data_IF_206933040114
#
_entry.id   IF_206933040114
#
_cell.length_a   1.000
_cell.length_b   1.000
_cell.length_c   1.000
_cell.angle_alpha   90.00
_cell.angle_beta   90.00
_cell.angle_gamma   90.00
#
_symmetry.space_group_name_H-M   'P 1'
#
loop_
_entity.id
_entity.type
_entity.pdbx_description
1 polymer ?
#
# COMPACT_ATOMS: atom_id res chain seq x y z
N UNK A 1 -17.64 2.47 14.97
CA UNK A 1 -17.64 1.64 16.04
C UNK A 1 -19.24 1.17 15.85
N UNK A 2 -19.54 -0.04 17.09
CA UNK A 2 -20.45 -0.80 17.24
C UNK A 2 -22.00 0.10 17.26
N UNK A 3 -21.71 1.15 18.03
CA UNK A 3 -22.78 2.21 17.57
C UNK A 3 -23.40 2.67 16.60
N UNK A 4 -22.17 2.78 15.12
CA UNK A 4 -22.56 3.11 13.88
C UNK A 4 -23.13 2.04 13.60
N UNK A 5 -22.72 1.06 13.75
CA UNK A 5 -23.37 -0.17 12.72
C UNK A 5 -25.22 -0.32 13.13
N UNK A 6 -25.16 -0.09 14.42
CA UNK A 6 -26.66 0.17 14.87
C UNK A 6 -27.22 1.23 13.99
N UNK A 7 -27.05 2.01 13.88
CA UNK A 7 -27.29 3.48 12.89
C UNK A 7 -27.57 2.71 11.56
N UNK A 8 -27.04 1.95 10.59
CA UNK A 8 -27.32 1.31 9.39
C UNK A 8 -28.38 0.89 9.23
N UNK A 9 -29.28 1.62 7.86
CA UNK A 9 -30.36 1.53 7.31
C UNK A 9 -30.64 0.59 6.38
N UNK A 10 -31.28 -0.23 5.51
CA UNK A 10 -31.20 -0.73 4.72
C UNK A 10 -32.49 0.25 3.73
N UNK A 11 -32.98 1.16 4.04
CA UNK A 11 -33.63 1.95 3.16
C UNK A 11 -32.61 2.98 2.64
N UNK A 12 -31.49 3.46 3.72
CA UNK A 12 -30.30 4.40 3.65
C UNK A 12 -29.84 3.83 2.43
N UNK A 13 -29.35 2.68 2.73
CA UNK A 13 -27.95 1.66 1.64
C UNK A 13 -28.94 1.97 0.15
N UNK A 14 -30.38 1.62 0.32
CA UNK A 14 -30.59 1.69 -1.06
C UNK A 14 -31.01 2.52 -2.08
N UNK A 15 -31.23 3.47 -1.33
CA UNK A 15 -31.25 4.90 -1.70
C UNK A 15 -29.82 5.68 -2.17
N UNK A 16 -28.73 5.05 -1.39
CA UNK A 16 -27.66 5.68 -2.09
C UNK A 16 -26.75 4.85 -2.78
N UNK A 17 -27.40 3.75 -2.88
CA UNK A 17 -26.89 2.79 -4.14
C UNK A 17 -27.29 3.12 -5.62
N UNK A 18 -29.30 3.55 -5.24
CA UNK A 18 -29.53 3.80 -6.97
C UNK A 18 -29.48 5.05 -7.29
N UNK A 19 -29.09 5.90 -5.85
CA UNK A 19 -28.44 7.12 -6.58
C UNK A 19 -26.77 7.46 -7.14
N UNK A 20 -26.62 6.49 -6.63
CA UNK A 20 -24.87 6.27 -7.18
C UNK A 20 -24.96 5.37 -8.84
N UNK A 21 -25.47 4.55 -8.95
CA UNK A 21 -25.41 3.68 -9.72
C UNK A 21 -26.87 3.55 -10.91
N UNK A 22 -27.91 4.81 -10.84
CA UNK A 22 -28.77 4.82 -11.55
C UNK A 22 -28.01 5.72 -12.85
N UNK A 23 -27.08 6.36 -12.88
CA UNK A 23 -26.13 7.46 -13.86
C UNK A 23 -24.56 6.12 -13.94
N UNK A 24 -24.63 5.49 -15.26
CA UNK A 24 -23.53 5.20 -15.76
C UNK A 24 -22.88 5.86 -16.70
N UNK A 25 -22.93 7.61 -16.83
CA UNK A 25 -22.10 8.48 -17.79
C UNK A 25 -20.88 8.39 -17.40
N UNK A 26 -19.92 7.76 -16.33
CA UNK A 26 -19.12 7.82 -15.75
C UNK A 26 -18.11 6.62 -15.25
N UNK A 27 -19.02 5.64 -15.67
CA UNK A 27 -18.67 4.05 -15.10
C UNK A 27 -17.77 3.85 -16.40
N UNK A 28 -16.38 2.81 -16.20
CA UNK A 28 -15.45 2.53 -16.40
C UNK A 28 -15.35 1.20 -16.76
N UNK A 29 -15.76 0.06 -17.55
CA UNK A 29 -15.60 -1.02 -17.36
C UNK A 29 -13.95 -1.76 -18.05
N UNK A 30 -13.11 -2.50 -17.09
CA UNK A 30 -12.16 -3.08 -17.61
C UNK A 30 -12.67 -4.97 -17.49
N UNK A 31 -12.07 -5.16 -18.93
CA UNK A 31 -11.89 -6.47 -19.09
C UNK A 31 -11.00 -6.89 -19.61
N UNK A 32 -10.46 -8.09 -18.85
CA UNK A 32 -8.93 -8.92 -18.95
C UNK A 32 -9.69 -10.38 -18.94
N UNK A 33 -9.23 -11.37 -19.89
CA UNK A 33 -9.02 -12.96 -19.92
C UNK A 33 -9.11 -12.99 -21.20
N UNK A 34 -9.44 -14.63 -21.29
CA UNK A 34 -9.42 -15.21 -22.56
C UNK A 34 -10.60 -15.22 -23.44
N UNK A 35 -10.88 -14.20 -23.80
CA UNK A 35 -12.23 -13.90 -24.91
C UNK A 35 -11.91 -13.65 -26.41
N UNK A 36 -12.84 -13.87 -27.22
CA UNK A 36 -13.15 -13.54 -28.44
C UNK A 36 -13.41 -12.17 -28.08
N UNK A 37 -12.86 -10.88 -29.00
CA UNK A 37 -13.15 -9.69 -29.27
C UNK A 37 -15.00 -9.50 -30.08
N UNK A 38 -14.94 -10.49 -30.86
CA UNK A 38 -15.95 -9.98 -31.71
C UNK A 38 -17.40 -11.04 -30.93
N UNK A 39 -17.04 -12.00 -30.40
CA UNK A 39 -18.25 -12.69 -30.03
C UNK A 39 -18.13 -11.95 -28.06
N UNK A 40 -17.59 -11.02 -27.54
CA UNK A 40 -18.09 -10.43 -26.53
C UNK A 40 -18.63 -9.23 -26.83
N UNK A 41 -18.22 -8.33 -27.53
CA UNK A 41 -18.49 -6.92 -28.33
C UNK A 41 -20.17 -6.85 -28.44
N UNK A 42 -20.99 -7.56 -29.10
CA UNK A 42 -22.12 -7.99 -29.05
C UNK A 42 -22.84 -7.92 -27.39
N UNK A 43 -22.12 -8.98 -26.45
CA UNK A 43 -22.93 -8.97 -25.11
C UNK A 43 -22.38 -7.32 -24.36
N UNK A 44 -21.13 -6.73 -24.61
CA UNK A 44 -20.54 -5.68 -24.08
C UNK A 44 -21.57 -4.67 -24.08
N UNK A 45 -22.22 -4.46 -25.65
CA UNK A 45 -23.14 -3.44 -26.02
C UNK A 45 -24.67 -3.09 -25.34
N UNK A 46 -25.12 -4.53 -25.24
CA UNK A 46 -25.81 -4.86 -25.13
C UNK A 46 -26.08 -4.45 -23.68
N UNK A 47 -25.41 -5.23 -22.70
CA UNK A 47 -25.46 -5.08 -21.18
C UNK A 47 -24.68 -3.74 -20.50
N UNK A 48 -23.94 -3.17 -20.95
CA UNK A 48 -23.47 -2.19 -20.74
C UNK A 48 -23.65 -0.77 -21.70
N UNK A 49 -23.48 -0.96 -22.75
CA UNK A 49 -24.16 0.08 -23.60
C UNK A 49 -25.73 0.71 -23.48
N UNK A 50 -26.25 0.01 -23.05
CA UNK A 50 -27.62 0.14 -23.02
C UNK A 50 -28.14 0.69 -21.63
N UNK A 51 -27.23 1.23 -20.73
CA UNK A 51 -26.68 1.59 -19.37
C UNK A 51 -27.50 2.73 -19.28
N UNK A 52 -28.31 3.74 -18.37
CA UNK A 52 -28.89 4.72 -18.39
C UNK A 52 -27.41 5.92 -18.31
N UNK A 53 -27.64 6.96 -19.10
CA UNK A 53 -26.64 7.73 -18.85
C UNK A 53 -26.88 9.13 -19.49
N UNK A 54 -26.81 10.04 -18.30
CA UNK A 54 -27.92 11.64 -18.63
C UNK A 54 -26.57 12.46 -18.68
N UNK A 55 -24.87 11.88 -18.56
CA UNK A 55 -24.14 12.86 -18.56
C UNK A 55 -23.72 13.40 -17.11
N UNK A 56 -24.32 12.98 -15.92
CA UNK A 56 -23.68 13.63 -14.61
C UNK A 56 -22.42 13.51 -14.59
N UNK A 57 -21.76 13.77 -13.81
CA UNK A 57 -20.21 13.60 -13.47
C UNK A 57 -19.91 14.08 -12.34
N UNK A 58 -19.48 13.22 -11.22
CA UNK A 58 -19.36 12.95 -10.28
C UNK A 58 -18.32 13.44 -9.58
N UNK A 59 -17.88 14.61 -8.28
CA UNK A 59 -16.95 14.87 -7.56
C UNK A 59 -16.24 14.21 -6.53
N UNK A 60 -15.41 13.92 -5.94
CA UNK A 60 -14.68 13.74 -4.80
C UNK A 60 -14.79 14.60 -3.36
N UNK A 61 -15.46 14.40 -2.32
CA UNK A 61 -14.69 14.90 -1.29
C UNK A 61 -14.11 14.68 -0.30
N UNK A 62 -12.55 15.40 0.26
CA UNK A 62 -11.80 15.19 0.93
C UNK A 62 -12.03 14.82 2.11
N UNK A 63 -12.10 13.38 2.50
CA UNK A 63 -12.99 13.07 3.96
C UNK A 63 -12.26 12.50 4.97
N UNK A 64 -11.01 12.27 4.22
CA UNK A 64 -9.39 11.64 4.69
C UNK A 64 -9.31 12.03 6.23
N UNK A 65 -9.26 10.66 7.00
CA UNK A 65 -8.46 11.26 8.52
C UNK A 65 -7.36 11.59 8.45
N UNK A 66 -6.75 12.36 9.06
CA UNK A 66 -5.57 12.80 9.19
C UNK A 66 -4.68 11.89 10.32
N UNK A 67 -3.25 11.58 9.73
CA UNK A 67 -2.25 11.31 11.15
C UNK A 67 -2.57 12.02 12.20
N UNK A 68 -2.20 11.78 13.24
CA UNK A 68 -1.67 12.49 13.88
C UNK A 68 -0.27 13.50 13.45
N UNK A 69 0.10 14.96 13.89
CA UNK A 69 1.05 15.14 13.63
C UNK A 69 2.37 14.31 14.68
N UNK A 70 3.84 14.17 14.56
CA UNK A 70 4.69 13.79 15.50
C UNK A 70 4.30 12.46 15.50
N UNK A 71 4.48 11.83 17.18
CA UNK A 71 4.80 10.76 17.68
C UNK A 71 3.65 10.64 18.32
N UNK A 72 3.03 9.54 17.97
CA UNK A 72 1.92 8.57 19.10
C UNK A 72 1.86 7.29 18.97
N UNK A 73 1.85 6.78 20.22
CA UNK A 73 2.51 5.41 20.91
C UNK A 73 0.90 5.34 21.43
N UNK A 74 0.18 4.58 21.27
CA UNK A 74 -0.88 3.37 21.80
C UNK A 74 -0.51 2.14 22.51
N UNK A 75 -1.28 1.45 23.44
CA UNK A 75 -0.92 0.48 24.09
C UNK A 75 -2.36 -0.45 24.81
N UNK A 76 -2.65 -1.45 23.94
CA UNK A 76 -3.94 -1.81 24.42
C UNK A 76 -3.47 -3.27 25.47
N UNK A 77 -4.30 -3.67 25.83
CA UNK A 77 -4.16 -4.83 26.29
C UNK A 77 -5.27 -5.90 26.19
N UNK A 78 -5.12 -6.82 25.80
CA UNK A 78 -6.32 -7.96 25.37
C UNK A 78 -5.78 -9.26 24.80
N UNK A 79 -6.82 -10.10 25.34
CA UNK A 79 -6.26 -11.56 25.16
C UNK A 79 -5.47 -12.47 25.96
N UNK A 80 -5.26 -13.58 26.15
CA UNK A 80 -4.17 -14.37 27.01
C UNK A 80 -3.14 -14.96 26.68
N UNK A 81 -3.12 -14.93 24.88
CA UNK A 81 -1.81 -15.60 24.94
C UNK A 81 -0.46 -14.82 25.27
N UNK A 82 0.74 -15.06 25.53
CA UNK A 82 1.69 -14.50 25.83
C UNK A 82 2.77 -14.19 25.05
N UNK A 83 2.14 -13.54 23.56
CA UNK A 83 2.19 -12.71 22.63
C UNK A 83 1.93 -11.24 22.48
N UNK A 84 2.66 -10.30 21.76
CA UNK A 84 1.94 -8.62 21.62
C UNK A 84 2.23 -8.43 19.88
N UNK A 85 0.99 -7.84 19.62
CA UNK A 85 1.64 -7.29 18.20
C UNK A 85 2.30 -5.81 18.43
N UNK A 86 3.18 -5.36 17.64
CA UNK A 86 3.29 -4.17 17.26
C UNK A 86 2.80 -3.86 15.56
N UNK A 87 2.25 -2.67 15.48
CA UNK A 87 1.97 -2.30 14.48
C UNK A 87 3.17 -0.57 14.07
N UNK A 88 3.67 -0.33 13.18
CA UNK A 88 4.09 0.95 13.05
C UNK A 88 3.39 1.61 11.55
N UNK A 89 2.59 2.87 11.99
CA UNK A 89 2.53 3.45 10.55
C UNK A 89 3.10 4.51 10.20
N UNK A 90 3.79 4.91 9.44
CA UNK A 90 4.09 6.37 8.91
C UNK A 90 3.46 6.30 7.67
N UNK A 91 3.15 7.65 7.49
CA UNK A 91 2.04 8.20 6.71
C UNK A 91 2.40 9.97 5.95
N UNK A 92 3.15 9.94 5.07
CA UNK A 92 3.35 11.39 4.41
C UNK A 92 2.90 11.97 3.11
N UNK A 93 2.90 13.14 2.77
CA UNK A 93 2.28 13.45 0.97
C UNK A 93 3.48 13.18 0.62
N UNK A 94 3.28 13.01 -0.86
CA UNK A 94 4.29 13.09 -1.67
C UNK A 94 3.51 13.30 -3.08
N UNK A 95 4.87 13.56 -3.79
CA UNK A 95 4.29 13.80 -5.10
C UNK A 95 4.16 13.04 -5.92
N UNK A 96 2.53 12.70 -6.96
CA UNK A 96 2.14 11.16 -7.26
C UNK A 96 3.16 11.44 -8.19
N UNK A 97 4.09 10.48 -8.77
CA UNK A 97 4.82 10.16 -10.06
C UNK A 97 5.25 8.77 -10.08
N UNK A 98 5.48 8.73 -11.33
CA UNK A 98 6.30 7.26 -11.14
C UNK A 98 7.35 6.46 -10.59
N UNK A 99 8.26 7.94 -10.42
CA UNK A 99 9.72 8.38 -10.26
C UNK A 99 9.44 7.51 -8.66
N UNK A 100 8.75 8.29 -7.83
CA UNK A 100 8.35 8.32 -6.72
C UNK A 100 7.68 6.91 -6.38
N UNK A 101 6.69 6.09 -6.97
CA UNK A 101 6.33 4.97 -7.11
C UNK A 101 7.34 4.20 -6.80
N UNK A 102 8.15 4.21 -7.85
CA UNK A 102 9.16 2.98 -7.86
C UNK A 102 9.98 2.91 -6.72
N UNK A 103 10.50 4.39 -6.54
CA UNK A 103 11.47 4.37 -5.16
C UNK A 103 10.47 3.70 -4.00
N UNK A 104 9.55 4.46 -3.90
CA UNK A 104 9.04 3.58 -2.75
C UNK A 104 8.55 2.02 -2.43
N UNK A 105 8.07 1.86 -3.41
CA UNK A 105 8.06 0.10 -3.60
C UNK A 105 9.94 -0.40 -3.50
N UNK A 106 10.61 0.28 -4.03
CA UNK A 106 12.16 -0.56 -3.78
C UNK A 106 12.50 -0.14 -2.42
N UNK A 107 12.31 1.28 -1.35
CA UNK A 107 12.44 1.22 -0.32
C UNK A 107 11.88 -0.02 1.15
N UNK A 108 10.31 -0.11 0.37
CA UNK A 108 9.53 -1.30 1.32
C UNK A 108 10.43 -2.55 0.80
N UNK A 109 10.58 -3.23 -0.37
CA UNK A 109 11.46 -4.02 -0.31
C UNK A 109 12.71 -4.20 0.66
N UNK A 110 13.40 -3.35 0.61
CA UNK A 110 14.86 -3.00 0.55
C UNK A 110 14.54 -2.87 2.57
N UNK A 111 13.82 -2.35 3.29
CA UNK A 111 13.12 -2.26 4.66
C UNK A 111 12.81 -3.54 4.95
N UNK A 112 11.94 -4.54 4.30
CA UNK A 112 11.45 -5.74 4.43
C UNK A 112 12.45 -7.02 4.55
N UNK A 113 13.62 -6.92 3.58
CA UNK A 113 14.84 -7.73 3.71
C UNK A 113 15.64 -7.58 5.16
N UNK A 114 15.47 -6.05 5.11
CA UNK A 114 16.85 -5.77 6.69
C UNK A 114 15.78 -6.23 7.41
N UNK A 115 14.51 -6.01 7.57
CA UNK A 115 13.81 -6.14 9.09
C UNK A 115 13.74 -7.90 9.15
N UNK A 116 14.15 -8.77 8.02
CA UNK A 116 14.02 -10.32 8.15
C UNK A 116 15.35 -10.61 8.58
N UNK A 117 16.36 -9.59 8.34
CA UNK A 117 18.16 -10.40 8.45
C UNK A 117 18.26 -9.68 10.16
N UNK A 118 17.89 -8.35 10.56
CA UNK A 118 17.83 -7.72 12.31
C UNK A 118 17.03 -8.44 13.35
N UNK A 119 15.82 -8.45 12.70
CA UNK A 119 14.55 -8.52 13.73
C UNK A 119 14.64 -9.81 13.86
N UNK A 120 14.25 -10.99 12.70
CA UNK A 120 14.60 -12.47 13.13
C UNK A 120 15.55 -13.42 12.93
N UNK A 121 16.39 -12.89 12.15
CA UNK A 121 17.90 -13.75 12.29
C UNK A 121 18.60 -13.45 13.33
N UNK A 122 19.35 -11.98 13.85
CA UNK A 122 20.17 -11.46 14.23
C UNK A 122 19.53 -11.69 16.02
N UNK A 123 18.03 -11.30 16.28
CA UNK A 123 17.22 -10.51 17.32
C UNK A 123 17.04 -11.66 18.05
N UNK A 124 16.65 -13.16 16.83
CA UNK A 124 15.45 -13.83 17.16
C UNK A 124 14.01 -13.77 17.93
N UNK A 125 13.32 -12.51 17.53
CA UNK A 125 12.61 -11.68 18.02
C UNK A 125 11.03 -11.96 17.76
N UNK A 126 11.15 -12.16 16.53
CA UNK A 126 9.56 -12.15 15.33
C UNK A 126 9.36 -13.81 14.88
N UNK A 127 8.12 -14.18 14.33
CA UNK A 127 8.03 -15.06 13.25
C UNK A 127 8.27 -14.49 12.38
N UNK A 128 7.81 -13.47 11.74
CA UNK A 128 7.25 -12.72 9.81
C UNK A 128 7.48 -11.38 10.30
N UNK A 129 8.52 -10.35 10.16
CA UNK A 129 8.38 -9.08 10.22
C UNK A 129 7.57 -8.40 8.54
N UNK A 130 6.29 -8.10 9.07
CA UNK A 130 5.41 -7.67 7.62
C UNK A 130 6.17 -6.38 6.97
N UNK A 131 6.23 -5.59 5.54
CA UNK A 131 6.06 -4.31 5.46
C UNK A 131 5.51 -4.26 3.99
N UNK A 132 4.61 -3.54 4.47
CA UNK A 132 3.48 -3.00 3.35
C UNK A 132 3.64 -1.35 3.12
N UNK A 133 3.49 -1.24 1.89
CA UNK A 133 3.03 0.08 1.38
C UNK A 133 1.78 0.43 0.30
N UNK A 134 1.15 0.85 1.05
CA UNK A 134 -0.35 1.58 0.37
C UNK A 134 -0.56 2.94 -0.30
N UNK A 135 -0.09 3.14 -1.39
CA UNK A 135 0.26 4.52 -1.75
C UNK A 135 -1.38 4.80 -2.01
N UNK A 136 -1.86 6.24 -1.83
CA UNK A 136 -3.41 6.50 -2.33
C UNK A 136 -2.91 7.59 -3.47
N UNK A 137 -3.79 8.18 -4.02
CA UNK A 137 -3.48 8.81 -5.27
C UNK A 137 -4.62 10.06 -4.49
N UNK A 138 -5.60 9.53 -4.34
CA UNK A 138 -7.02 10.09 -4.01
C UNK A 138 -7.21 10.20 -2.66
N UNK A 139 -8.18 11.48 -2.35
CA UNK A 139 -8.12 12.73 -2.59
C UNK A 139 -6.49 13.54 -2.18
N UNK A 140 -5.95 13.08 -1.64
CA UNK A 140 -4.59 13.92 -1.63
C UNK A 140 -3.21 12.85 -1.62
N UNK A 141 -2.72 12.51 -2.58
CA UNK A 141 -1.49 12.09 -2.82
C UNK A 141 -0.17 11.69 -1.67
N UNK A 142 -1.19 10.44 -0.75
CA UNK A 142 -0.18 9.85 0.35
C UNK A 142 0.39 8.36 0.06
N UNK A 143 0.73 7.90 1.04
CA UNK A 143 1.31 6.62 1.65
C UNK A 143 1.32 6.01 2.55
N UNK A 144 1.20 4.95 3.33
CA UNK A 144 0.99 4.65 4.10
C UNK A 144 2.34 3.42 4.15
N UNK A 145 2.81 3.84 4.92
CA UNK A 145 4.09 2.68 5.36
C UNK A 145 3.96 1.63 6.39
N UNK A 146 3.56 0.22 6.57
CA UNK A 146 3.34 -0.35 7.44
C UNK A 146 4.99 -1.24 7.85
N UNK A 147 4.80 -1.27 9.30
CA UNK A 147 5.60 -2.82 10.11
C UNK A 147 4.75 -2.64 10.59
N UNK A 148 4.71 -4.59 10.73
CA UNK A 148 3.91 -5.38 11.40
C UNK A 148 4.61 -6.31 11.84
N UNK A 149 4.85 -6.83 13.51
CA UNK A 149 5.12 -8.12 13.65
C UNK A 149 4.71 -8.60 15.19
N UNK A 150 4.96 -9.63 15.21
CA UNK A 150 4.53 -10.44 16.21
C UNK A 150 5.42 -10.68 17.26
N UNK A 151 6.03 -10.43 18.53
CA UNK A 151 6.75 -10.66 19.43
C UNK A 151 6.39 -10.91 20.91
N UNK A 152 7.42 -11.35 21.70
CA UNK A 152 7.20 -11.63 23.21
C UNK A 152 6.97 -10.03 23.88
N UNK A 153 6.31 -9.86 24.94
CA UNK A 153 5.71 -8.55 25.76
C UNK A 153 6.90 -7.70 26.37
N UNK A 154 7.95 -8.29 26.40
CA UNK A 154 9.35 -7.81 27.06
C UNK A 154 10.07 -7.31 25.99
N UNK A 155 9.90 -7.95 24.58
CA UNK A 155 11.15 -7.37 23.83
C UNK A 155 10.21 -5.95 22.87
N UNK A 156 8.88 -5.44 22.82
CA UNK A 156 8.64 -5.01 21.79
C UNK A 156 9.18 -3.61 21.91
N UNK A 157 9.64 -3.40 22.64
CA UNK A 157 10.53 -1.71 23.27
C UNK A 157 11.74 -1.79 22.21
N UNK A 158 12.94 -2.86 22.40
CA UNK A 158 13.89 -3.69 21.77
C UNK A 158 13.64 -3.87 20.75
N UNK A 159 12.59 -4.08 19.44
CA UNK A 159 12.59 -4.30 18.32
C UNK A 159 11.71 -3.68 17.73
N UNK A 160 11.17 -2.81 18.43
CA UNK A 160 10.97 -1.23 17.73
C UNK A 160 12.37 -0.37 17.56
N UNK A 161 12.91 -0.38 18.94
CA UNK A 161 14.25 0.71 18.64
C UNK A 161 14.77 0.20 17.36
N UNK A 162 15.12 -1.33 17.02
CA UNK A 162 15.92 -2.14 15.82
C UNK A 162 15.06 -1.55 14.47
N UNK A 163 13.99 -1.83 14.65
CA UNK A 163 13.13 -0.93 13.08
C UNK A 163 13.69 0.29 12.50
N UNK A 164 13.46 1.06 13.74
CA UNK A 164 13.66 2.82 13.37
C UNK A 164 15.58 2.85 13.19
N UNK A 165 16.17 1.84 13.84
CA UNK A 165 17.20 2.14 13.66
C UNK A 165 18.19 1.84 12.40
N UNK A 166 17.33 0.43 11.75
CA UNK A 166 17.54 0.45 10.23
C UNK A 166 17.24 1.46 9.40
N UNK A 167 15.93 1.86 9.51
CA UNK A 167 15.57 2.94 8.83
C UNK A 167 16.47 3.68 8.24
N UNK A 168 16.66 4.47 9.86
CA UNK A 168 17.27 6.10 10.32
C UNK A 168 18.91 5.52 9.57
N UNK A 169 19.58 4.24 9.10
CA UNK A 169 20.50 3.70 8.75
C UNK A 169 20.35 4.11 7.10
N UNK A 170 19.27 3.77 6.62
CA UNK A 170 18.88 3.51 5.11
C UNK A 170 18.92 4.94 5.03
N UNK A 171 18.09 5.81 5.53
CA UNK A 171 17.65 7.27 5.22
C UNK A 171 19.32 7.93 5.48
N UNK A 172 20.37 7.65 6.47
CA UNK A 172 21.61 8.86 6.10
C UNK A 172 22.84 8.23 5.57
N UNK A 173 22.78 6.63 5.27
CA UNK A 173 23.95 6.02 4.26
C UNK A 173 23.74 5.70 3.00
N UNK A 174 21.87 5.40 2.48
CA UNK A 174 21.52 4.74 1.60
C UNK A 174 21.67 3.43 2.18
N UNK A 175 20.55 2.33 1.03
CA UNK A 175 21.34 0.95 1.08
C UNK A 175 22.30 0.21 0.75
N UNK A 176 23.08 -0.82 0.56
CA UNK A 176 24.01 -1.19 0.02
C UNK A 176 23.68 -1.36 -0.97
N UNK A 177 25.04 -1.87 -2.34
CA UNK A 177 24.69 -1.98 -3.39
C UNK A 177 24.05 -4.08 -3.00
N UNK A 178 24.35 -4.61 -2.29
CA UNK A 178 23.86 -5.95 -2.32
C UNK A 178 22.13 -6.20 -2.37
N UNK A 179 21.69 -4.63 -1.25
CA UNK A 179 20.45 -4.85 -0.78
C UNK A 179 19.81 -4.30 -1.94
N UNK A 180 20.54 -3.19 -2.62
CA UNK A 180 19.66 -2.73 -3.93
C UNK A 180 19.37 -3.84 -5.13
N UNK A 181 20.44 -4.76 -5.36
CA UNK A 181 20.60 -6.00 -6.36
C UNK A 181 19.72 -6.71 -5.73
N UNK A 182 19.81 -7.08 -4.36
CA UNK A 182 18.05 -8.03 -3.91
C UNK A 182 16.78 -7.66 -4.01
N UNK A 183 16.85 -6.54 -4.02
CA UNK A 183 15.06 -5.55 -4.33
C UNK A 183 15.21 -5.54 -5.42
N UNK A 184 15.89 -5.13 -6.74
CA UNK A 184 15.80 -4.68 -8.23
C UNK A 184 15.53 -6.70 -8.79
N UNK A 185 16.07 -7.50 -7.94
CA UNK A 185 15.86 -9.13 -8.41
C UNK A 185 14.55 -9.47 -7.93
N UNK A 186 14.32 -9.10 -6.87
CA UNK A 186 12.99 -9.66 -5.94
C UNK A 186 11.96 -8.19 -7.11
N UNK A 187 11.66 -7.45 -7.40
CA UNK A 187 10.56 -7.06 -8.25
C UNK A 187 10.27 -7.13 -9.76
N UNK A 188 11.43 -7.41 -9.87
CA UNK A 188 11.61 -8.44 -11.28
C UNK A 188 10.63 -9.60 -11.73
N UNK A 189 11.58 -10.24 -10.98
CA UNK A 189 10.90 -11.88 -10.48
C UNK A 189 9.48 -11.81 -10.07
N UNK A 190 8.80 -11.05 -9.19
CA UNK A 190 7.53 -10.83 -9.05
C UNK A 190 6.38 -10.50 -10.02
N UNK A 191 7.23 -9.21 -10.65
CA UNK A 191 6.88 -9.03 -11.61
C UNK A 191 6.62 -9.69 -13.18
N UNK A 192 7.80 -10.88 -13.04
CA UNK A 192 7.12 -11.88 -14.61
C UNK A 192 6.47 -12.56 -13.96
N UNK A 193 5.68 -12.75 -12.84
CA UNK A 193 5.09 -13.77 -11.96
C UNK A 193 3.91 -13.25 -12.44
N UNK A 194 3.65 -11.63 -12.21
CA UNK A 194 2.16 -10.96 -12.12
C UNK A 194 1.68 -11.00 -13.27
N UNK A 195 2.48 -10.79 -14.07
CA UNK A 195 1.82 -10.38 -15.72
C UNK A 195 1.05 -11.94 -16.40
N UNK A 196 1.60 -12.84 -16.33
CA UNK A 196 0.55 -13.97 -16.18
C UNK A 196 -0.60 -14.12 -15.44
N UNK A 197 -1.32 -13.08 -14.62
CA UNK A 197 -2.18 -13.13 -14.04
C UNK A 197 -3.82 -11.83 -14.69
N UNK A 198 -4.23 -12.11 -14.96
CA UNK A 198 -5.34 -11.38 -15.14
C UNK A 198 -5.77 -10.26 -14.28
N UNK A 199 -5.80 -10.15 -12.80
CA UNK A 199 -6.06 -9.29 -11.92
C UNK A 199 -4.33 -8.55 -11.86
N UNK A 200 -3.68 -8.79 -12.79
CA UNK A 200 -2.31 -7.45 -12.54
C UNK A 200 -2.80 -6.72 -14.13
N UNK A 201 -3.30 -7.12 -14.81
CA UNK A 201 -3.78 -6.50 -16.11
C UNK A 201 -4.92 -5.63 -15.64
N UNK A 202 -5.99 -5.88 -15.54
CA UNK A 202 -7.28 -5.75 -14.64
C UNK A 202 -6.73 -3.82 -13.39
N UNK A 203 -5.58 -4.16 -12.78
CA UNK A 203 -4.82 -3.41 -12.03
C UNK A 203 -4.44 -2.16 -12.74
N UNK A 204 -3.75 -2.82 -13.67
CA UNK A 204 -2.87 -1.76 -14.72
C UNK A 204 -3.95 -0.99 -15.41
N UNK A 205 -4.65 -1.21 -16.35
CA UNK A 205 -5.47 -0.73 -17.16
C UNK A 205 -6.50 0.32 -15.89
N UNK A 206 -6.71 -0.33 -14.95
CA UNK A 206 -7.36 1.03 -13.62
C UNK A 206 -6.71 2.18 -13.81
N UNK A 207 -5.08 1.38 -13.18
CA UNK A 207 -4.34 2.48 -12.73
C UNK A 207 -3.77 3.57 -14.33
N UNK A 208 -3.93 2.98 -14.84
CA UNK A 208 -3.64 4.50 -16.32
C UNK A 208 -5.02 4.85 -16.86
N UNK A 209 -6.25 4.72 -16.59
CA UNK A 209 -7.30 5.15 -16.80
C UNK A 209 -7.68 6.52 -15.15
N UNK A 210 -7.30 5.42 -14.02
CA UNK A 210 -7.90 6.32 -12.88
C UNK A 210 -6.37 7.44 -12.44
N UNK A 211 -5.36 7.25 -12.18
CA UNK A 211 -3.88 7.69 -11.77
C UNK A 211 -3.41 8.70 -12.88
N UNK A 212 -3.87 8.31 -13.99
CA UNK A 212 -3.53 8.61 -15.55
C UNK A 212 -1.72 7.92 -15.59
N UNK A 213 -1.80 6.62 -14.80
CA UNK A 213 -0.48 6.04 -15.42
C UNK A 213 -0.29 6.05 -16.81
N UNK A 214 0.93 6.55 -17.21
CA UNK A 214 1.65 6.13 -18.23
C UNK A 214 2.27 5.15 -18.37
N UNK A 215 1.36 4.41 -19.88
CA UNK A 215 1.29 2.66 -19.93
C UNK A 215 2.75 2.38 -20.45
N UNK A 216 3.68 2.98 -20.72
CA UNK A 216 4.96 2.57 -20.99
C UNK A 216 5.65 2.35 -19.55
N UNK A 217 5.58 2.69 -18.40
CA UNK A 217 5.43 2.17 -17.38
C UNK A 217 5.60 0.25 -17.61
N UNK A 218 4.58 -0.34 -17.81
CA UNK A 218 4.46 -1.55 -17.79
C UNK A 218 5.71 -2.14 -18.53
N UNK A 219 5.76 -1.54 -19.73
CA UNK A 219 6.69 -2.38 -20.91
C UNK A 219 8.54 -2.17 -20.39
N UNK A 220 8.64 -1.13 -19.78
CA UNK A 220 10.04 -0.70 -19.66
C UNK A 220 10.21 -0.64 -17.70
N UNK A 221 9.48 -1.44 -17.36
CA UNK A 221 9.64 -1.78 -15.53
C UNK A 221 11.03 -1.87 -15.39
N UNK A 222 11.18 -3.51 -16.13
CA UNK A 222 12.53 -3.82 -15.86
C UNK A 222 13.99 -3.01 -15.49
N UNK A 223 13.73 -1.90 -16.77
CA UNK A 223 14.94 -0.93 -16.92
C UNK A 223 14.62 0.16 -16.10
N UNK A 224 13.90 0.18 -15.91
CA UNK A 224 13.24 1.67 -15.07
C UNK A 224 13.43 1.10 -13.71
N UNK A 225 13.56 -0.43 -13.08
CA UNK A 225 13.88 -0.90 -11.98
C UNK A 225 15.30 -1.00 -11.82
N UNK A 226 16.12 -1.09 -12.85
CA UNK A 226 17.61 -1.32 -13.14
C UNK A 226 18.76 -0.29 -13.19
N UNK A 227 17.89 1.08 -13.26
CA UNK A 227 17.99 2.03 -13.87
C UNK A 227 18.39 3.00 -12.43
N UNK A 228 17.76 2.65 -10.83
CA UNK A 228 17.52 3.07 -9.92
C UNK A 228 19.16 2.87 -9.33
N UNK A 229 19.62 3.84 -8.36
CA UNK A 229 20.71 4.25 -7.70
C UNK A 229 20.67 3.65 -6.64
N UNK A 230 21.77 3.45 -6.00
CA UNK A 230 21.74 3.76 -4.09
C UNK A 230 21.40 5.32 -3.47
N UNK A 231 21.96 6.58 -4.48
CA UNK A 231 22.04 7.68 -4.27
C UNK A 231 20.68 7.74 -4.47
N UNK A 232 20.00 7.72 -5.44
CA UNK A 232 18.55 7.66 -5.68
C UNK A 232 17.31 7.62 -4.54
N UNK A 233 17.91 6.44 -3.93
CA UNK A 233 17.28 5.51 -3.02
C UNK A 233 17.07 6.44 -1.54
N UNK A 234 18.38 6.71 -1.56
CA UNK A 234 18.87 7.56 0.04
C UNK A 234 18.14 8.44 -0.32
N UNK A 235 18.27 9.60 -1.09
CA UNK A 235 17.38 10.59 -1.47
C UNK A 235 15.88 10.23 -1.48
N UNK A 236 15.56 9.33 -1.82
CA UNK A 236 13.94 9.04 -1.53
C UNK A 236 13.56 8.68 -0.56
N UNK A 237 14.24 8.21 0.61
CA UNK A 237 14.27 7.87 1.70
C UNK A 237 14.39 9.02 2.21
N UNK A 238 15.38 9.96 2.08
CA UNK A 238 15.05 11.08 3.44
C UNK A 238 14.01 12.08 3.00
N UNK A 239 13.43 12.18 1.52
CA UNK A 239 12.24 12.76 1.77
C UNK A 239 11.12 12.06 1.64
N UNK A 240 11.01 10.97 1.44
CA UNK A 240 10.12 9.70 1.79
C UNK A 240 9.92 9.21 3.04
N UNK A 241 10.56 8.70 3.96
CA UNK A 241 10.12 8.66 5.01
C UNK A 241 10.68 8.77 6.20
N UNK A 242 9.79 9.46 7.15
CA UNK A 242 10.00 10.67 8.18
C UNK A 242 9.38 9.80 9.58
N UNK A 243 10.91 9.24 10.16
CA UNK A 243 10.74 8.43 11.33
C UNK A 243 10.39 9.45 12.61
N UNK A 244 10.33 10.75 12.00
CA UNK A 244 9.52 11.62 13.09
C UNK A 244 8.04 11.70 13.38
N UNK A 245 7.39 11.35 12.16
CA UNK A 245 6.11 11.18 12.21
C UNK A 245 5.70 9.16 11.92
N UNK A 246 4.85 9.45 13.28
CA UNK A 246 4.04 7.86 12.97
C UNK A 246 3.33 7.56 14.16
N UNK A 247 2.65 6.68 13.76
CA UNK A 247 2.09 6.37 15.42
C UNK A 247 2.01 4.36 15.20
N UNK A 248 2.12 4.61 16.41
CA UNK A 248 2.85 3.03 17.29
C UNK A 248 1.38 2.36 18.11
N UNK A 249 1.29 1.19 17.44
CA UNK A 249 0.22 0.63 18.66
C UNK A 249 0.92 -0.70 19.05
N UNK A 250 0.70 -0.58 20.08
CA UNK A 250 1.34 -2.29 20.72
C UNK A 250 0.35 -2.98 20.89
N UNK A 251 -0.38 -4.24 20.90
CA UNK A 251 -1.14 -4.71 21.62
C UNK A 251 -0.66 -6.03 22.65
N UNK A 252 -0.90 -6.13 23.26
CA UNK A 252 -0.14 -6.81 24.62
C UNK A 252 -0.98 -7.51 25.05
N UNK A 253 -0.94 -8.78 25.65
CA UNK A 253 -1.72 -9.87 26.49
C UNK A 253 -2.34 -9.06 28.20
N UNK A 254 -3.34 -9.29 28.21
CA UNK A 254 -3.72 -9.34 29.46
C UNK A 254 -2.91 -9.20 31.04
N UNK A 255 -2.89 -8.88 31.54
CA UNK A 255 -2.27 -9.15 32.89
C UNK A 255 -2.84 -10.65 34.10
N UNK A 256 -2.39 -11.21 34.15
CA UNK A 256 -3.24 -12.45 35.00
C UNK A 256 -3.16 -11.85 36.11
#
# INVERSE_FOLDING_TARGET
>A
SPAQLNEVSLDKIDRIYRDRFADAGDFKFFLAGNFNIDSITPLIVKYFGNMPSTGRSETWKDTSPTIPPGITNLTFQKGSDPQSMVGIVMSEKFEWNSKNLLALSMLKEIISIKLIEVIREKLSGVYSPQVMLNPDHYPQSTYQFVVLFGCSPETTDKLTKAVFAEIKKIRKNGPTGVDLKKAQEALIRSRETDVEKNEFWLSRMESIYYDKTDPATILNFRDRVNSVTVGDLQLAAEQLINPGHYVRVVLMPEKK
#
